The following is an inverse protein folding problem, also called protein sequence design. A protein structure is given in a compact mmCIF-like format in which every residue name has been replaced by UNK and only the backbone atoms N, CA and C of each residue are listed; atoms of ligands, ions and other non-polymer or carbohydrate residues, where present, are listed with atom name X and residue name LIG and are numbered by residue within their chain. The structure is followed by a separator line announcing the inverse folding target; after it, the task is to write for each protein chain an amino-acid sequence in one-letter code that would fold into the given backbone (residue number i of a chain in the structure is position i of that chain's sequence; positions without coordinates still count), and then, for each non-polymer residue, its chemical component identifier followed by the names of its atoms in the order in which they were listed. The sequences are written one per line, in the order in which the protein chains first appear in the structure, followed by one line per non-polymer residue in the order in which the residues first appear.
data_IF_525562638291
#
_entry.id   IF_525562638291
#
_cell.length_a   1.000
_cell.length_b   1.000
_cell.length_c   1.000
_cell.angle_alpha   90.00
_cell.angle_beta   90.00
_cell.angle_gamma   90.00
#
_symmetry.space_group_name_H-M   'P 1'
#
loop_
_entity.id
_entity.type
_entity.pdbx_description
1 polymer ?
#
# COMPACT_ATOMS: atom_id res chain seq x y z
N UNK A 1 -6.01 -29.66 -8.93
CA UNK A 1 -6.35 -29.59 -7.30
C UNK A 1 -7.22 -29.08 -7.61
N UNK A 2 -8.20 -30.17 -6.46
CA UNK A 2 -10.12 -30.13 -6.60
C UNK A 2 -10.31 -28.86 -5.32
N UNK A 3 -11.15 -28.42 -5.69
CA UNK A 3 -11.30 -27.36 -4.68
C UNK A 3 -11.06 -27.95 -3.07
N UNK A 4 -11.75 -28.95 -2.85
CA UNK A 4 -11.55 -29.30 -1.52
C UNK A 4 -10.26 -29.39 -1.08
N UNK A 5 -9.24 -29.71 -1.84
CA UNK A 5 -7.77 -29.64 -1.29
C UNK A 5 -7.40 -28.53 -0.94
N UNK A 6 -7.82 -27.38 -1.24
CA UNK A 6 -7.93 -25.88 -0.86
C UNK A 6 -8.50 -25.23 0.46
N UNK A 7 -9.84 -26.11 0.35
CA UNK A 7 -10.44 -25.99 1.78
C UNK A 7 -9.52 -26.38 2.83
N UNK A 8 -9.56 -27.56 2.83
CA UNK A 8 -8.80 -28.17 3.48
C UNK A 8 -7.22 -27.79 4.27
N UNK A 9 -6.53 -26.93 3.33
CA UNK A 9 -5.13 -26.22 3.32
C UNK A 9 -5.38 -25.25 4.08
N UNK A 10 -6.72 -24.34 3.66
CA UNK A 10 -6.74 -23.35 4.33
C UNK A 10 -7.30 -23.48 6.08
N UNK A 11 -7.97 -24.73 6.28
CA UNK A 11 -8.46 -25.20 7.55
C UNK A 11 -7.31 -25.47 8.55
N UNK A 12 -6.21 -26.03 7.58
CA UNK A 12 -5.17 -26.79 8.25
C UNK A 12 -4.00 -25.44 9.02
N UNK A 13 -4.02 -24.45 7.97
CA UNK A 13 -3.21 -23.43 8.01
C UNK A 13 -3.90 -22.70 9.25
N UNK A 14 -5.08 -22.19 9.10
CA UNK A 14 -5.94 -21.91 10.08
C UNK A 14 -5.47 -22.48 11.79
N UNK A 15 -5.42 -23.46 11.97
CA UNK A 15 -5.38 -24.28 13.14
C UNK A 15 -4.16 -24.57 13.48
N UNK A 16 -3.33 -24.53 12.72
CA UNK A 16 -1.62 -24.50 12.90
C UNK A 16 -0.97 -23.43 13.19
N UNK A 17 -1.49 -22.33 12.34
CA UNK A 17 -0.69 -21.02 12.44
C UNK A 17 -1.91 -19.83 12.55
N UNK A 18 -2.21 -19.82 14.08
CA UNK A 18 -3.40 -19.32 14.59
C UNK A 18 -2.68 -17.32 14.92
N UNK A 19 -3.99 -16.89 14.62
CA UNK A 19 -3.59 -15.60 14.14
C UNK A 19 -2.83 -14.44 14.91
N UNK A 20 -3.09 -14.61 16.34
CA UNK A 20 -2.90 -14.57 17.83
C UNK A 20 -1.39 -14.51 17.79
N UNK A 21 -0.88 -15.82 17.35
CA UNK A 21 0.26 -16.44 17.72
C UNK A 21 1.66 -15.45 16.52
N UNK A 22 1.25 -14.73 15.56
CA UNK A 22 1.95 -14.17 14.98
C UNK A 22 2.38 -13.00 15.79
N UNK A 23 3.81 -12.76 15.85
CA UNK A 23 4.53 -11.55 16.17
C UNK A 23 4.72 -10.44 15.41
N UNK A 24 4.27 -10.66 14.16
CA UNK A 24 4.31 -9.28 13.33
C UNK A 24 2.97 -9.26 12.33
N UNK A 25 2.15 -9.50 12.64
CA UNK A 25 0.48 -9.38 12.27
C UNK A 25 0.27 -7.91 12.77
N UNK A 26 0.07 -7.10 12.09
CA UNK A 26 -0.37 -5.69 11.92
C UNK A 26 -1.67 -6.28 10.94
N UNK A 27 -2.81 -5.59 11.94
CA UNK A 27 -3.80 -5.48 11.49
C UNK A 27 -4.56 -4.45 10.22
N UNK A 28 -3.04 -4.36 9.77
CA UNK A 28 -2.90 -3.21 8.30
C UNK A 28 -3.37 -1.67 8.34
N UNK A 29 -3.88 -1.76 7.71
CA UNK A 29 -3.71 0.32 7.62
C UNK A 29 -5.25 0.56 7.82
N UNK A 30 -6.52 0.23 8.34
CA UNK A 30 -7.69 0.67 8.29
C UNK A 30 -8.23 2.06 8.34
N UNK A 31 -9.09 2.29 7.57
CA UNK A 31 -9.42 3.77 6.68
C UNK A 31 -8.26 4.53 6.86
N UNK A 32 -7.20 3.79 6.35
CA UNK A 32 -5.76 5.14 6.40
C UNK A 32 -5.39 4.51 4.92
N UNK A 33 -6.14 4.39 3.63
CA UNK A 33 -5.75 3.88 2.01
C UNK A 33 -4.31 4.36 1.98
N UNK A 34 -3.91 5.82 1.94
CA UNK A 34 -2.27 6.23 1.42
C UNK A 34 -1.57 5.39 2.25
N UNK A 35 -1.81 5.41 3.34
CA UNK A 35 -0.67 4.35 4.25
C UNK A 35 -0.26 2.49 3.71
N UNK A 36 -1.59 2.51 3.31
CA UNK A 36 -1.71 0.95 2.60
C UNK A 36 -1.73 1.06 1.74
N UNK A 37 -1.88 1.85 0.96
CA UNK A 37 -0.81 1.79 -0.94
C UNK A 37 0.50 2.07 -0.79
N UNK A 38 1.11 3.10 0.30
CA UNK A 38 2.40 3.00 0.37
C UNK A 38 3.01 1.98 0.95
N UNK A 39 2.50 1.09 1.82
CA UNK A 39 3.15 -0.03 2.22
C UNK A 39 2.89 -0.96 1.10
N UNK A 40 2.07 -1.62 0.37
CA UNK A 40 2.18 -2.12 -0.63
C UNK A 40 2.98 -2.40 -1.47
N UNK A 41 3.23 -1.12 -2.00
CA UNK A 41 4.39 -0.70 -2.53
C UNK A 41 5.65 -1.27 -2.28
N UNK A 42 5.66 -0.38 -1.20
CA UNK A 42 7.25 -0.34 -0.55
C UNK A 42 7.53 -1.45 -0.11
N UNK A 43 6.56 -2.39 0.37
CA UNK A 43 6.90 -3.92 1.01
C UNK A 43 7.41 -4.62 -0.61
N UNK A 44 7.17 -5.00 -1.33
CA UNK A 44 7.23 -5.64 -2.13
C UNK A 44 8.91 -5.67 -2.40
N UNK A 45 9.35 -6.86 -2.80
CA UNK A 45 10.98 -6.91 -2.59
C UNK A 45 11.90 -6.54 -1.54
N UNK A 46 11.12 -6.37 -0.43
CA UNK A 46 11.68 -5.35 0.40
C UNK A 46 11.29 -6.10 1.82
N UNK A 47 12.58 -6.14 2.79
CA UNK A 47 12.12 -6.60 4.06
C UNK A 47 11.65 -5.41 4.70
N UNK A 48 10.39 -6.02 5.49
CA UNK A 48 9.53 -4.18 6.29
C UNK A 48 10.67 -3.61 7.23
N UNK A 49 11.37 -3.56 7.59
CA UNK A 49 12.44 -2.66 8.42
C UNK A 49 12.32 -2.65 9.94
N UNK A 50 12.60 -1.96 10.24
CA UNK A 50 12.56 -1.15 11.93
C UNK A 50 11.27 -0.36 11.87
N UNK A 51 10.38 0.07 13.37
CA UNK A 51 9.92 0.90 13.28
C UNK A 51 10.72 2.15 12.10
N UNK A 52 12.06 2.75 12.60
CA UNK A 52 12.13 3.66 11.96
C UNK A 52 13.19 3.42 10.74
N UNK A 53 12.78 2.53 9.59
CA UNK A 53 13.54 1.78 9.02
C UNK A 53 12.46 1.40 7.76
N UNK A 54 12.76 1.15 6.65
CA UNK A 54 12.16 0.19 5.41
C UNK A 54 10.85 0.86 5.45
N UNK A 55 9.74 0.58 5.54
CA UNK A 55 8.53 0.60 4.94
C UNK A 55 7.50 1.78 6.08
N UNK A 56 7.77 1.54 7.36
CA UNK A 56 6.70 1.87 8.22
C UNK A 56 7.60 3.50 8.25
N UNK A 57 9.00 3.69 8.18
CA UNK A 57 9.18 4.78 7.75
C UNK A 57 9.24 5.74 6.86
N UNK A 58 8.43 5.27 5.57
CA UNK A 58 8.17 5.94 4.54
C UNK A 58 6.83 6.61 4.91
N UNK A 59 5.92 5.42 5.45
CA UNK A 59 4.95 6.06 6.07
C UNK A 59 4.60 7.02 7.09
N UNK A 60 5.57 7.14 7.89
CA UNK A 60 5.72 8.23 9.04
C UNK A 60 5.99 9.29 8.79
N UNK A 61 6.98 9.31 7.70
CA UNK A 61 7.22 10.60 6.95
C UNK A 61 6.07 11.39 5.99
N UNK A 62 5.31 10.39 5.09
CA UNK A 62 4.18 10.80 4.71
C UNK A 62 3.24 11.50 5.71
N UNK A 63 3.02 10.67 6.76
CA UNK A 63 1.99 11.42 7.72
C UNK A 63 2.50 12.59 8.32
N UNK A 64 3.82 13.03 8.54
CA UNK A 64 4.33 14.26 8.89
C UNK A 64 4.46 14.87 7.78
N UNK A 65 4.42 14.72 6.31
CA UNK A 65 4.10 16.06 5.69
C UNK A 65 3.43 16.49 5.41
N UNK A 66 1.86 15.15 5.62
CA UNK A 66 0.54 15.53 5.61
C UNK A 66 0.05 16.36 6.66
N UNK A 67 0.51 16.48 7.72
CA UNK A 67 0.41 17.52 9.03
C UNK A 67 -0.81 16.93 9.23
N UNK A 68 -1.07 15.35 9.48
CA UNK A 68 -2.44 15.21 9.55
C UNK A 68 -2.78 15.43 11.06
N UNK A 69 -3.49 15.77 11.80
CA UNK A 69 -4.17 16.64 13.14
C UNK A 69 -4.38 15.31 14.14
N UNK A 70 -3.90 15.61 15.22
CA UNK A 70 -4.87 14.01 15.89
C UNK A 70 -6.10 13.61 15.57
N UNK A 71 -6.49 12.54 15.60
CA UNK A 71 -7.87 12.27 14.76
C UNK A 71 -8.13 12.12 12.78
N UNK A 72 -7.09 12.33 12.44
CA UNK A 72 -6.89 12.65 11.12
C UNK A 72 -6.49 11.61 10.59
N UNK A 73 -7.20 10.87 9.65
CA UNK A 73 -6.88 9.25 8.68
C UNK A 73 -5.73 9.70 7.23
N UNK A 74 -5.05 9.13 7.06
CA UNK A 74 -4.45 9.01 5.72
C UNK A 74 -5.54 8.52 4.90
N UNK A 75 -6.57 8.92 4.46
CA UNK A 75 -7.60 8.31 4.05
C UNK A 75 -8.13 8.66 2.81
N UNK A 76 -7.13 9.43 2.07
CA UNK A 76 -7.16 10.27 1.13
C UNK A 76 -6.43 9.86 -0.52
N UNK A 77 -6.68 9.23 -1.23
CA UNK A 77 -6.08 8.70 -2.53
C UNK A 77 -5.48 9.81 -3.54
N UNK A 78 -6.27 11.02 -3.42
CA UNK A 78 -6.26 11.84 -4.32
C UNK A 78 -4.76 12.64 -3.88
N UNK A 79 -4.58 12.86 -2.39
CA UNK A 79 -3.34 13.11 -1.94
C UNK A 79 -1.84 12.51 -2.61
N UNK A 80 -2.12 11.31 -2.46
CA UNK A 80 -0.72 10.34 -2.97
C UNK A 80 -0.71 10.72 -4.95
N UNK A 81 -2.27 10.90 -5.35
CA UNK A 81 -2.55 10.99 -7.34
C UNK A 81 -2.02 12.79 -7.19
N UNK A 82 -1.71 13.54 -6.76
CA UNK A 82 -1.42 14.92 -6.61
C UNK A 82 0.39 15.48 -7.20
N UNK A 83 1.28 13.86 -7.01
CA UNK A 83 2.36 13.90 -7.68
C UNK A 83 2.49 12.86 -8.69
N UNK A 84 1.58 12.93 -9.41
CA UNK A 84 1.46 12.37 -10.71
C UNK A 84 2.80 12.69 -11.35
N UNK A 85 2.50 13.72 -11.61
CA UNK A 85 3.52 14.48 -12.17
C UNK A 85 4.83 14.70 -11.74
N UNK A 86 5.10 14.64 -10.52
CA UNK A 86 5.96 15.09 -9.26
C UNK A 86 6.77 13.77 -8.30
N UNK A 87 7.39 12.96 -9.30
CA UNK A 87 7.46 11.66 -8.64
C UNK A 87 8.69 11.70 -7.97
N UNK A 88 9.60 12.85 -8.20
CA UNK A 88 10.69 12.81 -7.61
C UNK A 88 10.43 13.42 -5.98
N UNK A 89 9.67 14.61 -6.35
CA UNK A 89 9.18 15.14 -5.09
C UNK A 89 9.17 14.17 -4.14
N UNK A 90 7.66 13.83 -4.45
CA UNK A 90 7.19 12.42 -3.58
C UNK A 90 8.13 11.38 -3.27
N UNK A 91 9.46 11.33 -4.01
CA UNK A 91 10.23 10.42 -3.61
C UNK A 91 11.06 11.20 -2.44
N UNK A 92 11.68 12.41 -2.54
CA UNK A 92 12.41 13.24 -1.57
C UNK A 92 11.69 13.30 -0.14
N UNK A 93 10.12 13.45 -0.04
CA UNK A 93 9.24 13.42 0.90
C UNK A 93 9.14 12.45 1.51
N UNK A 94 9.04 11.18 1.17
CA UNK A 94 9.21 9.65 1.66
C UNK A 94 10.93 8.93 2.02
N UNK A 95 11.55 10.34 1.38
CA UNK A 95 12.93 9.86 1.94
C UNK A 95 13.18 8.39 1.13
N UNK A 96 13.00 7.79 -0.08
CA UNK A 96 12.82 6.82 -0.34
C UNK A 96 13.25 7.44 -2.15
N UNK A 97 14.02 7.09 -2.72
CA UNK A 97 14.29 6.86 -3.88
C UNK A 97 14.41 5.33 -4.72
N UNK A 98 13.97 4.50 -3.92
CA UNK A 98 13.89 3.02 -4.66
C UNK A 98 13.16 2.99 -6.60
N UNK A 99 13.90 2.19 -7.03
CA UNK A 99 13.18 2.10 -8.38
C UNK A 99 12.28 1.12 -8.27
N UNK A 100 11.43 0.90 -9.10
CA UNK A 100 10.63 -0.07 -9.72
C UNK A 100 11.70 -1.40 -10.80
N UNK A 101 11.63 -2.41 -10.13
CA UNK A 101 12.34 -3.05 -11.18
C UNK A 101 12.25 -3.24 -12.41
N UNK A 102 12.84 -3.10 -13.36
CA UNK A 102 12.72 -2.86 -15.18
C UNK A 102 12.28 -1.77 -15.33
N UNK A 103 11.68 -0.62 -14.56
CA UNK A 103 11.20 0.40 -15.23
C UNK A 103 12.31 1.65 -14.48
N UNK A 104 12.05 2.61 -14.86
CA UNK A 104 12.97 3.88 -14.86
C UNK A 104 12.36 4.99 -14.03
N UNK A 105 11.05 4.58 -13.35
CA UNK A 105 10.29 5.48 -12.69
C UNK A 105 10.81 4.88 -10.84
N UNK A 106 10.52 5.98 -9.66
CA UNK A 106 10.71 5.29 -8.67
C UNK A 106 9.26 4.59 -7.99
N UNK A 107 9.58 3.77 -7.14
CA UNK A 107 8.78 3.37 -6.42
C UNK A 107 7.66 4.62 -5.83
N UNK A 108 7.83 5.51 -5.94
CA UNK A 108 7.61 6.93 -5.03
C UNK A 108 6.08 7.21 -6.11
N UNK A 109 7.00 7.27 -7.48
CA UNK A 109 6.05 7.81 -9.15
C UNK A 109 5.13 6.61 -8.85
N UNK A 110 5.27 5.69 -8.38
CA UNK A 110 4.44 4.24 -9.31
C UNK A 110 3.03 4.09 -7.85
N UNK A 111 3.25 4.78 -6.93
CA UNK A 111 2.49 5.14 -5.92
C UNK A 111 1.44 6.00 -6.20
N UNK A 112 1.71 7.12 -6.94
CA UNK A 112 1.37 7.93 -7.05
C UNK A 112 0.07 7.72 -8.66
N UNK A 113 0.49 7.01 -9.38
CA UNK A 113 0.15 6.80 -10.66
C UNK A 113 -0.68 5.73 -10.13
N UNK A 114 -0.77 4.56 -9.41
CA UNK A 114 -1.33 3.79 -9.03
C UNK A 114 -2.50 4.35 -8.37
N UNK A 115 -2.28 5.13 -7.12
CA UNK A 115 -3.32 6.10 -6.50
C UNK A 115 -4.44 6.99 -7.22
N UNK A 116 -3.97 7.58 -8.55
CA UNK A 116 -4.30 8.29 -9.94
C UNK A 116 -5.41 7.29 -10.24
N UNK A 117 -4.62 6.11 -11.02
CA UNK A 117 -5.65 4.91 -11.31
C UNK A 117 -6.65 4.38 -10.74
N UNK A 118 -6.48 4.09 -9.14
CA UNK A 118 -7.37 3.67 -8.81
C UNK A 118 -8.83 4.79 -8.22
N UNK A 119 -7.81 6.25 -7.66
CA UNK A 119 -8.88 7.19 -7.97
C UNK A 119 -9.86 7.66 -9.03
N UNK A 120 -9.56 7.36 -10.04
CA UNK A 120 -9.39 7.56 -11.40
C UNK A 120 -11.24 6.22 -11.21
N UNK A 121 -10.92 5.13 -10.86
CA UNK A 121 -11.81 3.98 -11.00
C UNK A 121 -12.56 4.19 -9.93
N UNK A 122 -12.78 5.45 -9.41
CA UNK A 122 -13.61 5.17 -8.34
C UNK A 122 -13.51 5.01 -6.90
N UNK A 123 -12.18 4.71 -6.60
CA UNK A 123 -11.57 4.39 -5.43
C UNK A 123 -10.89 5.57 -4.54
N UNK A 124 -11.58 6.10 -3.80
CA UNK A 124 -10.58 7.31 -3.09
C UNK A 124 -9.99 7.23 -1.72
N UNK A 125 -10.80 6.48 -0.95
CA UNK A 125 -10.48 5.97 0.23
C UNK A 125 -10.86 4.55 0.93
N UNK A 126 -10.13 4.59 1.80
CA UNK A 126 -10.36 2.84 2.44
C UNK A 126 -12.02 2.40 2.15
N UNK A 127 -12.64 3.17 2.16
CA UNK A 127 -14.33 2.66 2.33
C UNK A 127 -14.68 2.47 1.13
N UNK A 128 -13.92 2.55 -0.25
CA UNK A 128 -14.40 2.24 -1.42
C UNK A 128 -13.75 0.89 -2.07
N UNK A 129 -13.15 0.59 -1.20
CA UNK A 129 -11.70 -1.04 -1.83
C UNK A 129 -12.78 -2.19 -1.89
N UNK A 130 -13.50 -2.22 -3.25
CA UNK A 130 -13.77 -3.77 -3.02
C UNK A 130 -13.24 -4.57 -4.40
N UNK A 131 -13.19 -5.90 -4.39
CA UNK A 131 -12.92 -6.60 -5.31
C UNK A 131 -13.58 -6.67 -6.62
N UNK A 132 -13.65 -5.43 -7.27
CA UNK A 132 -13.82 -5.78 -9.09
C UNK A 132 -12.93 -5.68 -9.50
N UNK A 133 -13.53 -6.10 -10.62
CA UNK A 133 -12.56 -6.25 -12.13
C UNK A 133 -12.14 -4.94 -12.17
N UNK A 134 -12.49 -3.72 -12.66
CA UNK A 134 -12.76 -2.24 -12.72
C UNK A 134 -11.41 -1.86 -11.44
N UNK A 135 -11.48 -1.87 -10.80
CA UNK A 135 -10.36 -1.70 -9.62
C UNK A 135 -8.95 -2.70 -9.60
N UNK A 136 -9.57 -3.74 -9.94
CA UNK A 136 -7.81 -4.71 -10.24
C UNK A 136 -7.09 -4.03 -11.40
N UNK A 137 -7.90 -4.33 -12.56
CA UNK A 137 -7.41 -3.74 -14.22
C UNK A 137 -6.53 -2.10 -13.41
N UNK A 138 -7.17 -1.37 -12.86
CA UNK A 138 -6.81 -0.09 -12.58
C UNK A 138 -5.20 0.00 -11.99
N UNK A 139 -5.12 -1.05 -11.05
CA UNK A 139 -3.48 -1.08 -10.39
C UNK A 139 -2.59 -1.87 -11.60
N UNK A 140 -3.28 -2.93 -12.26
CA UNK A 140 -2.48 -4.27 -12.60
C UNK A 140 -1.81 -2.82 -14.26
N UNK A 141 -2.30 -1.97 -14.57
CA UNK A 141 -2.12 -1.56 -15.32
C UNK A 141 -1.19 0.01 -15.59
N UNK A 142 -0.86 -0.07 -14.14
CA UNK A 142 0.17 0.93 -13.57
C UNK A 142 1.67 0.15 -14.49
N UNK A 143 2.49 0.28 -15.31
CA UNK A 143 3.61 0.32 -15.71
C UNK A 143 4.23 0.06 -14.26
#
# INVERSE_FOLDING_TARGET
MKDTDVVRAAEFIGAELPREAWPHWNQGWPRESEAALLDAIFSSRAAYGTPKTGVRAVVDRWRTHRSVAAGEHLDSLSALAAFTDRGDELATILGNRQRVPGNYFTKAEGAARAAKALADAGCRCGADVEDTEGLRSAVVSVP
#
